data_IF_821499728464
#
_entry.id   IF_821499728464
#
_cell.length_a   1.000
_cell.length_b   1.000
_cell.length_c   1.000
_cell.angle_alpha   90.00
_cell.angle_beta   90.00
_cell.angle_gamma   90.00
#
_symmetry.space_group_name_H-M   'P 1'
#
loop_
_entity.id
_entity.type
_entity.pdbx_description
1 polymer ?
#
# COMPACT_ATOMS: atom_id res chain seq x y z
N UNK A 1 -3.03 -15.75 -16.56
CA UNK A 1 -3.05 -17.30 -15.66
C UNK A 1 -1.87 -16.64 -14.86
N UNK A 2 -0.25 -15.82 -15.31
CA UNK A 2 0.48 -15.31 -14.00
C UNK A 2 -0.25 -14.86 -13.00
N UNK A 3 -0.94 -13.88 -13.09
CA UNK A 3 -0.98 -12.84 -12.69
C UNK A 3 -2.58 -13.53 -11.63
N UNK A 4 -3.30 -14.45 -11.75
CA UNK A 4 -3.99 -15.49 -10.87
C UNK A 4 -3.13 -15.83 -9.99
N UNK A 5 -2.05 -16.30 -10.54
CA UNK A 5 -1.37 -17.37 -9.70
C UNK A 5 -0.37 -15.97 -8.26
N UNK A 6 -0.13 -15.12 -8.63
CA UNK A 6 0.25 -14.07 -7.65
C UNK A 6 -0.61 -13.78 -7.00
N UNK A 7 -1.82 -13.52 -7.72
CA UNK A 7 -2.82 -12.86 -6.40
C UNK A 7 -3.00 -14.39 -5.39
N UNK A 8 -3.03 -15.51 -6.11
CA UNK A 8 -3.58 -16.57 -5.20
C UNK A 8 -2.38 -16.65 -4.14
N UNK A 9 -0.97 -16.55 -4.38
CA UNK A 9 0.26 -16.75 -3.35
C UNK A 9 -0.36 -15.31 -2.47
N UNK A 10 -0.42 -14.45 -2.68
CA UNK A 10 -1.01 -13.13 -1.55
C UNK A 10 -1.52 -13.30 -0.81
N UNK A 11 -2.75 -14.12 -1.51
CA UNK A 11 -3.72 -14.45 -0.75
C UNK A 11 -3.80 -15.45 0.27
N UNK A 12 -2.78 -16.15 -0.17
CA UNK A 12 -2.44 -17.49 0.48
C UNK A 12 -1.27 -16.86 1.37
N UNK A 13 -0.37 -16.31 1.62
CA UNK A 13 0.52 -15.49 2.26
C UNK A 13 -0.47 -15.03 3.32
N UNK A 14 -1.28 -14.01 3.00
CA UNK A 14 -2.37 -13.40 4.21
C UNK A 14 -3.28 -14.53 4.99
N UNK A 15 -3.48 -15.55 4.44
CA UNK A 15 -4.17 -16.23 4.89
C UNK A 15 -3.60 -17.64 5.98
N UNK A 16 -2.29 -17.95 5.54
CA UNK A 16 -0.87 -18.47 6.24
C UNK A 16 -0.95 -17.53 7.60
N UNK A 17 -0.86 -16.50 7.26
CA UNK A 17 -0.32 -15.52 8.24
C UNK A 17 -1.58 -15.14 9.17
N UNK A 18 -3.01 -14.98 8.88
CA UNK A 18 -3.95 -15.40 9.26
C UNK A 18 -4.00 -16.97 10.08
N UNK A 19 -3.51 -17.66 9.61
CA UNK A 19 -3.38 -19.30 10.26
C UNK A 19 -2.57 -19.36 11.83
N UNK A 20 -1.25 -18.59 11.73
CA UNK A 20 -0.59 -18.45 12.49
C UNK A 20 -1.03 -17.79 14.22
N UNK A 21 -2.46 -17.37 13.49
CA UNK A 21 -3.46 -16.54 14.80
C UNK A 21 -4.09 -17.35 16.08
N UNK A 22 -4.55 -18.76 15.44
CA UNK A 22 -5.08 -19.96 16.22
C UNK A 22 -4.15 -20.65 17.05
N UNK A 23 -2.47 -20.51 17.12
CA UNK A 23 -1.54 -21.52 17.79
C UNK A 23 -1.01 -20.97 19.18
N UNK A 24 -1.99 -19.28 19.30
CA UNK A 24 -1.82 -18.38 20.54
C UNK A 24 -2.90 -18.82 21.64
N UNK A 25 -4.06 -19.28 21.00
CA UNK A 25 -5.18 -20.23 21.41
C UNK A 25 -4.87 -20.47 23.33
N UNK A 26 -4.76 -19.77 24.38
CA UNK A 26 -4.76 -20.09 25.42
C UNK A 26 -5.06 -19.70 26.19
N UNK A 27 -6.12 -19.16 27.12
CA UNK A 27 -6.70 -18.60 28.21
C UNK A 27 -7.22 -17.13 27.86
N UNK A 28 -8.39 -16.58 28.39
CA UNK A 28 -9.08 -15.42 28.03
C UNK A 28 -9.10 -14.97 29.51
N UNK A 29 -8.49 -13.79 29.80
CA UNK A 29 -9.17 -13.19 31.06
C UNK A 29 -9.47 -11.68 30.21
N UNK A 30 -10.59 -11.19 30.72
CA UNK A 30 -11.60 -10.19 30.21
C UNK A 30 -10.57 -9.34 30.71
N UNK A 31 -9.68 -8.26 29.93
CA UNK A 31 -8.78 -7.13 30.24
C UNK A 31 -9.51 -6.05 29.95
N UNK A 32 -10.12 -5.66 31.48
CA UNK A 32 -11.28 -4.42 31.84
C UNK A 32 -10.33 -3.38 31.23
N UNK A 33 -10.47 -2.33 30.01
CA UNK A 33 -10.05 -1.48 29.56
C UNK A 33 -10.13 -0.06 30.92
N UNK A 34 -9.44 0.97 31.82
CA UNK A 34 -9.69 1.77 32.32
C UNK A 34 -10.71 2.95 31.88
N UNK A 35 -11.58 3.14 32.49
CA UNK A 35 -12.52 4.06 32.02
C UNK A 35 -12.39 5.44 32.29
N UNK A 36 -11.49 6.05 31.06
CA UNK A 36 -10.88 7.13 30.96
C UNK A 36 -12.07 8.58 30.13
N UNK A 37 -11.96 9.94 30.02
CA UNK A 37 -12.77 10.75 29.69
C UNK A 37 -12.80 10.61 28.27
N UNK A 38 -12.01 9.76 27.52
CA UNK A 38 -12.27 9.82 26.07
C UNK A 38 -13.06 8.69 25.89
N UNK A 39 -13.51 7.52 26.40
CA UNK A 39 -14.54 6.73 25.64
C UNK A 39 -15.72 7.17 26.12
N UNK A 40 -16.42 7.81 24.57
CA UNK A 40 -17.44 8.16 24.47
C UNK A 40 -18.10 7.43 23.73
N UNK A 41 -18.88 6.35 23.47
CA UNK A 41 -19.31 6.04 22.21
C UNK A 41 -20.18 7.11 21.38
N UNK A 42 -21.08 8.06 22.15
CA UNK A 42 -22.11 8.68 21.31
C UNK A 42 -21.43 9.80 20.99
N UNK A 43 -20.42 10.10 20.97
CA UNK A 43 -19.85 10.94 20.58
C UNK A 43 -18.52 10.77 18.96
N UNK A 44 -18.01 9.13 19.50
CA UNK A 44 -17.70 8.33 18.35
C UNK A 44 -17.97 8.15 17.23
N UNK A 45 -19.05 7.80 17.43
CA UNK A 45 -19.97 7.86 16.07
C UNK A 45 -19.94 8.80 15.23
N UNK A 46 -20.14 10.11 15.67
CA UNK A 46 -20.02 10.99 14.36
C UNK A 46 -18.36 11.51 13.89
N UNK A 47 -17.83 11.28 14.80
CA UNK A 47 -16.18 11.33 14.40
C UNK A 47 -15.92 10.10 13.34
N UNK A 48 -16.40 9.25 13.46
CA UNK A 48 -16.30 7.99 12.35
C UNK A 48 -17.50 8.17 11.09
N UNK A 49 -18.38 8.35 10.99
CA UNK A 49 -19.11 9.61 10.16
C UNK A 49 -18.41 10.47 8.92
N UNK A 50 -17.75 11.22 9.85
CA UNK A 50 -17.49 12.08 9.03
C UNK A 50 -16.08 11.67 8.99
N UNK A 51 -15.46 10.85 9.13
CA UNK A 51 -14.24 10.07 8.80
C UNK A 51 -14.32 9.08 6.89
N UNK A 52 -15.49 8.67 6.92
CA UNK A 52 -16.03 8.17 5.80
C UNK A 52 -15.68 8.80 5.02
N UNK A 53 -16.50 9.73 5.07
CA UNK A 53 -16.62 11.15 3.86
C UNK A 53 -15.30 11.61 3.69
N UNK A 54 -14.16 12.68 4.84
CA UNK A 54 -12.96 12.70 4.51
C UNK A 54 -12.09 11.87 3.75
N UNK A 55 -11.64 10.47 4.55
CA UNK A 55 -11.14 9.33 3.88
C UNK A 55 -11.56 8.86 2.48
N UNK A 56 -12.34 9.16 2.47
CA UNK A 56 -13.08 8.73 0.75
C UNK A 56 -12.50 9.99 0.51
N UNK A 57 -13.06 11.23 0.52
CA UNK A 57 -12.45 12.13 -0.62
C UNK A 57 -11.01 12.58 -1.08
N UNK A 58 -10.48 12.96 0.21
CA UNK A 58 -9.05 12.65 0.31
C UNK A 58 -8.57 11.27 -0.81
N UNK A 59 -8.88 10.52 -0.82
CA UNK A 59 -8.39 8.80 -1.14
C UNK A 59 -8.26 9.08 -2.78
N UNK A 60 -10.08 9.79 -3.21
CA UNK A 60 -10.08 9.69 -4.91
C UNK A 60 -9.18 11.00 -5.45
N UNK A 61 -9.04 12.22 -4.08
CA UNK A 61 -8.06 13.07 -4.89
C UNK A 61 -6.62 12.60 -4.86
N UNK A 62 -6.10 12.14 -3.79
CA UNK A 62 -4.84 11.11 -3.82
C UNK A 62 -4.05 10.56 -5.13
N UNK A 63 -5.55 9.54 -5.39
CA UNK A 63 -5.17 8.59 -6.76
C UNK A 63 -5.82 9.22 -7.77
N UNK A 64 -6.36 10.59 -7.84
CA UNK A 64 -6.72 10.94 -8.93
C UNK A 64 -6.14 11.86 -9.37
N UNK A 65 -5.09 12.64 -8.82
CA UNK A 65 -4.23 13.56 -8.85
C UNK A 65 -3.03 13.13 -9.88
N UNK A 66 -2.64 12.17 -10.32
CA UNK A 66 -1.21 11.57 -10.97
C UNK A 66 -2.40 11.24 -12.11
N UNK A 67 -3.45 10.75 -12.10
CA UNK A 67 -4.25 10.23 -13.38
C UNK A 67 -4.61 11.29 -14.37
N UNK A 68 -4.84 12.49 -13.56
CA UNK A 68 -4.79 13.77 -14.23
C UNK A 68 -3.89 14.88 -14.37
N UNK A 69 -2.70 14.88 -14.19
CA UNK A 69 -1.49 14.84 -14.67
C UNK A 69 -1.42 15.48 -16.09
N UNK A 70 -1.61 13.92 -16.90
CA UNK A 70 -1.60 14.46 -18.18
C UNK A 70 -2.01 15.51 -18.72
N UNK A 71 -3.37 16.03 -18.09
CA UNK A 71 -3.95 17.28 -18.74
C UNK A 71 -3.35 18.67 -17.71
N UNK A 72 -2.72 18.33 -17.25
CA UNK A 72 -1.68 19.52 -16.60
C UNK A 72 -0.23 19.88 -17.07
N UNK A 73 -0.02 20.92 -17.54
CA UNK A 73 1.27 20.59 -18.29
C UNK A 73 2.44 20.99 -17.91
N UNK A 74 2.01 21.47 -16.17
CA UNK A 74 3.48 21.52 -15.26
C UNK A 74 3.65 19.82 -14.21
N UNK A 75 2.43 19.29 -14.16
CA UNK A 75 2.67 17.82 -13.44
C UNK A 75 2.88 16.71 -14.54
N UNK A 76 2.94 16.93 -16.17
CA UNK A 76 3.60 16.22 -16.68
C UNK A 76 4.69 15.03 -16.17
N UNK A 77 4.62 13.29 -16.19
CA UNK A 77 5.21 12.56 -15.82
C UNK A 77 7.00 12.86 -16.81
N UNK A 78 6.89 13.43 -17.67
CA UNK A 78 8.78 14.20 -17.64
C UNK A 78 8.78 15.08 -17.40
N UNK A 79 8.37 15.94 -16.58
CA UNK A 79 8.60 17.31 -15.86
C UNK A 79 9.25 16.27 -14.23
N UNK A 80 10.30 17.67 -14.25
CA UNK A 80 10.87 17.66 -12.92
C UNK A 80 9.72 17.46 -11.67
N UNK A 81 8.88 18.34 -11.91
CA UNK A 81 8.42 18.51 -10.52
C UNK A 81 7.22 17.28 -10.11
N UNK A 82 7.14 16.95 -11.11
CA UNK A 82 6.56 15.13 -10.96
C UNK A 82 7.51 14.21 -10.00
N UNK A 83 8.55 14.24 -10.49
CA UNK A 83 9.43 13.91 -9.62
C UNK A 83 9.95 14.30 -7.80
N UNK A 84 9.77 15.28 -8.02
CA UNK A 84 9.90 15.67 -6.21
C UNK A 84 8.67 15.70 -6.01
N UNK A 85 7.32 15.53 -6.36
CA UNK A 85 6.16 15.40 -5.71
C UNK A 85 6.21 13.83 -5.51
N UNK A 86 6.51 13.15 -6.40
CA UNK A 86 6.66 11.41 -5.97
C UNK A 86 7.39 11.02 -5.10
N UNK A 87 8.87 12.02 -4.85
CA UNK A 87 9.91 11.52 -4.00
C UNK A 87 9.16 11.95 -2.81
N UNK A 88 8.52 12.84 -2.91
CA UNK A 88 7.91 13.51 -1.11
C UNK A 88 7.24 12.83 -0.86
N UNK A 89 6.14 11.94 -1.71
CA UNK A 89 4.66 11.20 -1.17
C UNK A 89 5.82 9.79 -0.43
N UNK A 90 6.57 9.03 -1.67
CA UNK A 90 7.84 8.02 -1.13
C UNK A 90 8.20 8.38 0.12
N UNK A 91 8.83 9.54 0.68
CA UNK A 91 8.93 9.99 1.93
C UNK A 91 7.91 9.69 3.37
N UNK A 92 6.51 10.36 2.59
CA UNK A 92 5.95 9.87 3.75
C UNK A 92 5.22 8.23 3.47
N UNK A 93 4.83 7.55 2.67
CA UNK A 93 4.92 6.43 2.75
C UNK A 93 5.93 5.77 3.71
N UNK A 94 7.37 5.70 3.56
CA UNK A 94 8.35 5.58 4.45
C UNK A 94 8.01 5.55 5.55
N UNK A 95 7.32 6.60 6.13
CA UNK A 95 7.16 7.54 7.34
C UNK A 95 5.95 6.75 7.83
N UNK A 96 5.10 6.49 7.05
CA UNK A 96 3.52 5.64 7.37
C UNK A 96 4.33 4.29 8.23
N UNK A 97 4.82 3.38 7.19
CA UNK A 97 5.34 2.52 7.56
C UNK A 97 6.09 1.77 9.36
N UNK A 98 7.27 3.20 9.45
CA UNK A 98 7.78 3.64 10.32
C UNK A 98 8.01 3.96 11.58
N UNK A 99 6.55 4.82 11.40
CA UNK A 99 6.32 5.92 12.65
C UNK A 99 4.97 5.72 12.92
N UNK A 100 4.17 5.34 12.08
CA UNK A 100 2.58 5.06 12.62
C UNK A 100 2.30 3.74 12.62
N UNK A 101 2.70 2.63 11.56
CA UNK A 101 1.73 1.19 11.12
C UNK A 101 2.90 0.39 12.25
N UNK A 102 4.42 0.82 12.23
CA UNK A 102 5.05 -0.39 13.38
C UNK A 102 4.84 -0.21 14.62
N UNK A 103 4.81 0.99 15.08
CA UNK A 103 4.45 1.28 16.59
C UNK A 103 3.20 0.98 17.24
N UNK A 104 2.26 1.08 16.12
CA UNK A 104 1.11 0.54 16.28
C UNK A 104 0.86 -1.34 16.74
N UNK A 105 1.89 -1.59 16.12
CA UNK A 105 2.40 -3.15 16.24
C UNK A 105 2.74 -3.67 17.28
N UNK A 106 3.45 -2.73 17.78
CA UNK A 106 4.38 -2.76 19.01
C UNK A 106 3.39 -2.66 20.35
N UNK A 107 2.46 -1.55 19.79
CA UNK A 107 2.10 -0.78 21.25
C UNK A 107 0.39 -2.43 21.45
N UNK A 108 0.22 -3.16 20.14
CA UNK A 108 -0.84 -4.34 20.56
C UNK A 108 -0.22 -5.51 20.72
N UNK A 109 0.91 -6.00 20.40
CA UNK A 109 1.59 -7.09 20.94
C UNK A 109 2.37 -7.44 21.95
N UNK A 110 2.42 -5.63 22.73
CA UNK A 110 2.66 -5.33 23.91
C UNK A 110 2.27 -4.92 25.15
N UNK A 111 1.07 -5.14 24.80
CA UNK A 111 -0.50 -4.69 25.36
C UNK A 111 -0.17 -5.66 26.85
N UNK A 112 -0.80 -5.02 28.08
CA UNK A 112 -0.52 -6.07 29.43
C UNK A 112 -1.89 -6.92 29.52
N UNK A 113 -2.75 -6.99 28.09
CA UNK A 113 -3.73 -7.94 27.85
C UNK A 113 -3.48 -8.80 26.97
N UNK A 114 -1.99 -9.60 27.20
CA UNK A 114 -1.33 -10.47 26.84
C UNK A 114 -0.53 -11.11 27.83
N UNK A 115 -0.44 -12.52 27.21
CA UNK A 115 0.67 -13.12 28.54
C UNK A 115 2.51 -12.73 27.90
N UNK A 116 2.89 -12.60 28.94
CA UNK A 116 4.69 -12.46 29.25
C UNK A 116 4.98 -13.29 27.91
N UNK A 117 4.62 -14.39 28.10
CA UNK A 117 5.45 -15.40 27.25
C UNK A 117 4.41 -15.67 26.09
N UNK A 118 4.82 -15.75 24.69
CA UNK A 118 5.20 -15.41 24.49
C UNK A 118 6.03 -14.05 23.92
N UNK A 119 4.87 -12.95 23.87
CA UNK A 119 4.31 -12.16 23.57
C UNK A 119 4.92 -11.12 23.88
N UNK A 120 5.76 -10.57 25.38
CA UNK A 120 6.86 -9.61 25.84
C UNK A 120 7.95 -10.42 25.59
N UNK A 121 8.56 -11.41 25.41
CA UNK A 121 9.94 -11.72 25.45
C UNK A 121 10.28 -12.03 23.67
N UNK A 122 9.61 -12.25 22.76
CA UNK A 122 10.19 -11.81 21.31
C UNK A 122 9.30 -10.84 20.43
N UNK A 123 10.23 -10.00 19.93
CA UNK A 123 9.95 -8.93 19.04
C UNK A 123 8.82 -9.09 17.79
N UNK A 124 7.43 -9.89 17.87
CA UNK A 124 7.18 -10.30 16.64
C UNK A 124 6.13 -9.37 15.86
N UNK A 125 6.27 -8.19 16.28
CA UNK A 125 6.15 -7.05 15.09
C UNK A 125 7.05 -6.94 14.30
N UNK A 126 8.50 -6.82 14.81
CA UNK A 126 9.52 -6.65 14.16
C UNK A 126 10.29 -7.97 12.93
N UNK A 127 9.82 -8.99 14.05
CA UNK A 127 10.41 -10.48 13.14
C UNK A 127 9.14 -10.39 11.54
N UNK A 128 7.82 -10.09 12.08
CA UNK A 128 6.87 -10.28 10.62
C UNK A 128 7.11 -9.18 10.07
N UNK A 129 7.09 -7.99 10.52
CA UNK A 129 7.47 -6.98 9.38
C UNK A 129 8.52 -7.53 8.74
N UNK A 130 9.65 -8.00 8.76
CA UNK A 130 11.04 -8.73 8.73
C UNK A 130 10.73 -9.71 7.30
N UNK A 131 9.89 -10.06 7.64
CA UNK A 131 9.52 -11.61 7.18
C UNK A 131 8.06 -11.42 5.66
N UNK A 132 8.02 -10.36 5.95
CA UNK A 132 6.63 -9.53 5.27
C UNK A 132 7.06 -8.62 3.84
N UNK A 133 8.70 -7.88 4.24
CA UNK A 133 9.22 -7.11 3.51
C UNK A 133 10.43 -8.55 2.60
N UNK A 134 10.49 -9.15 3.18
CA UNK A 134 11.19 -10.45 2.02
C UNK A 134 10.39 -10.82 1.46
N UNK A 135 9.12 -11.20 2.20
CA UNK A 135 8.14 -11.79 1.26
C UNK A 135 7.60 -11.25 0.18
N UNK A 136 7.27 -9.72 0.47
CA UNK A 136 7.21 -8.83 -0.93
C UNK A 136 8.14 -8.80 -2.17
N UNK A 137 9.74 -8.37 -1.39
CA UNK A 137 10.75 -8.94 -2.42
C UNK A 137 10.82 -10.16 -2.95
N UNK A 138 10.28 -11.36 -2.18
CA UNK A 138 10.40 -12.58 -3.19
C UNK A 138 9.20 -12.99 -4.05
N UNK A 139 8.25 -11.87 -4.04
CA UNK A 139 7.27 -11.80 -5.28
C UNK A 139 7.93 -11.00 -6.44
N UNK A 140 8.34 -9.73 -6.07
CA UNK A 140 8.47 -9.11 -7.06
C UNK A 140 9.62 -9.22 -8.12
N UNK A 141 10.89 -9.90 -7.51
CA UNK A 141 11.82 -10.63 -7.70
C UNK A 141 11.29 -11.74 -9.00
N UNK A 142 10.41 -12.74 -8.45
CA UNK A 142 9.85 -13.86 -9.26
C UNK A 142 9.40 -13.65 -10.44
N UNK A 143 7.67 -12.49 -10.15
CA UNK A 143 7.35 -12.26 -10.74
C UNK A 143 8.36 -11.85 -12.00
N UNK A 144 9.27 -10.87 -11.85
CA UNK A 144 10.11 -9.94 -12.36
C UNK A 144 10.33 -11.69 -13.88
N UNK A 145 11.30 -12.21 -12.93
CA UNK A 145 12.04 -13.46 -13.67
C UNK A 145 11.12 -14.90 -14.88
N UNK A 146 9.81 -14.79 -13.81
CA UNK A 146 8.88 -15.37 -14.96
C UNK A 146 8.06 -14.97 -16.09
N UNK A 147 8.20 -13.23 -16.41
CA UNK A 147 7.63 -12.58 -16.86
C UNK A 147 9.15 -12.64 -18.31
N UNK A 148 10.29 -12.18 -17.79
CA UNK A 148 11.55 -12.05 -18.23
C UNK A 148 11.48 -13.71 -18.91
N UNK A 149 11.96 -14.27 -18.60
CA UNK A 149 11.75 -15.86 -19.21
C UNK A 149 10.82 -15.91 -20.68
N UNK A 150 9.60 -15.37 -19.92
CA UNK A 150 8.29 -16.13 -21.28
C UNK A 150 8.25 -14.88 -22.56
N UNK A 151 9.06 -13.98 -21.90
CA UNK A 151 9.24 -12.99 -23.23
C UNK A 151 10.53 -13.32 -24.37
N UNK A 152 11.20 -14.88 -23.15
CA UNK A 152 12.20 -15.13 -24.32
C UNK A 152 12.28 -16.55 -24.92
N UNK A 153 10.65 -17.35 -24.65
CA UNK A 153 10.83 -18.92 -24.77
C UNK A 153 9.44 -18.50 -26.03
N UNK A 154 9.20 -17.45 -27.12
CA UNK A 154 8.17 -17.57 -27.87
C UNK A 154 8.82 -16.83 -29.09
N UNK A 155 9.74 -17.89 -29.39
CA UNK A 155 10.31 -17.95 -31.05
C UNK A 155 9.36 -19.12 -31.59
N UNK A 156 8.41 -19.09 -31.80
CA UNK A 156 7.60 -19.83 -33.08
C UNK A 156 6.67 -19.02 -33.77
N UNK A 157 6.48 -18.70 -35.07
CA UNK A 157 5.73 -17.83 -36.22
C UNK A 157 4.59 -19.58 -36.17
N UNK A 158 3.44 -18.83 -36.04
CA UNK A 158 1.79 -19.48 -36.69
C UNK A 158 1.74 -20.37 -35.31
N UNK A 159 0.53 -20.43 -34.65
CA UNK A 159 -1.12 -20.50 -35.08
C UNK A 159 -1.78 -19.59 -33.74
N UNK A 160 -3.34 -19.47 -34.59
CA UNK A 160 -4.17 -18.95 -34.21
C UNK A 160 -4.57 -19.24 -32.97
N UNK A 161 -4.61 -18.80 -31.84
CA UNK A 161 -5.95 -19.34 -31.24
C UNK A 161 -6.41 -18.65 -29.56
N UNK A 162 -7.44 -18.65 -29.45
CA UNK A 162 -8.31 -17.40 -28.78
C UNK A 162 -8.18 -18.13 -27.43
N UNK A 163 -7.31 -16.63 -26.75
CA UNK A 163 -7.71 -17.11 -25.33
C UNK A 163 -7.73 -15.22 -24.85
N UNK A 164 -8.41 -14.52 -24.71
CA UNK A 164 -8.93 -13.54 -23.75
C UNK A 164 -8.27 -12.30 -23.37
N UNK A 165 -8.61 -11.28 -23.66
CA UNK A 165 -9.15 -10.17 -22.44
C UNK A 165 -7.60 -9.04 -22.44
N UNK A 166 -6.74 -8.93 -23.36
CA UNK A 166 -6.11 -7.36 -23.04
C UNK A 166 -5.09 -7.20 -24.28
N UNK A 167 -5.93 -6.65 -25.52
CA UNK A 167 -4.72 -5.98 -26.76
C UNK A 167 -4.44 -4.76 -25.71
N UNK A 168 -3.01 -5.04 -26.17
CA UNK A 168 -2.02 -3.88 -26.00
C UNK A 168 -2.16 -2.37 -27.32
N UNK A 169 -2.49 -1.68 -26.59
CA UNK A 169 -2.00 -0.63 -27.77
C UNK A 169 -0.75 -0.04 -28.44
N UNK A 170 -0.49 -1.01 -29.25
CA UNK A 170 0.39 -0.14 -30.11
C UNK A 170 -0.08 0.76 -31.35
N UNK A 171 0.11 1.65 -31.10
CA UNK A 171 -0.52 2.39 -32.30
C UNK A 171 0.74 2.94 -33.63
N UNK A 172 0.37 1.89 -34.54
CA UNK A 172 1.12 1.87 -35.45
C UNK A 172 0.47 2.46 -36.66
N UNK A 173 1.11 3.60 -37.00
CA UNK A 173 0.79 4.37 -38.64
C UNK A 173 0.77 3.46 -39.62
N UNK A 174 -0.77 3.39 -40.59
CA UNK A 174 -0.28 2.64 -41.64
C UNK A 174 1.04 3.25 -42.81
N UNK A 175 2.16 2.49 -42.61
CA UNK A 175 3.06 2.50 -43.77
C UNK A 175 4.16 1.16 -44.24
N UNK A 176 3.94 0.69 -44.95
CA UNK A 176 4.69 0.20 -45.86
C UNK A 176 6.40 0.06 -45.67
N UNK A 177 7.18 -0.46 -44.91
CA UNK A 177 8.51 -0.32 -44.70
C UNK A 177 9.45 -1.44 -43.96
N UNK A 178 10.28 -2.25 -44.74
CA UNK A 178 10.99 -3.29 -44.00
C UNK A 178 11.36 -2.54 -42.74
N UNK A 179 11.12 -3.56 -41.40
CA UNK A 179 11.95 -2.97 -39.99
C UNK A 179 12.75 -3.57 -39.49
N UNK A 180 14.08 -3.11 -39.73
CA UNK A 180 14.99 -3.51 -38.88
C UNK A 180 14.82 -4.03 -37.76
N UNK A 181 15.14 -4.78 -37.18
CA UNK A 181 15.16 -5.45 -35.21
C UNK A 181 15.99 -4.45 -34.59
N UNK A 182 15.13 -3.92 -33.85
CA UNK A 182 15.45 -2.93 -32.45
C UNK A 182 16.03 -3.24 -31.62
N UNK A 183 16.90 -3.63 -30.62
CA UNK A 183 16.93 -4.05 -29.61
C UNK A 183 15.85 -3.55 -28.04
N UNK A 184 15.59 -1.95 -28.56
CA UNK A 184 14.87 -1.37 -28.03
C UNK A 184 13.39 -1.61 -27.54
N UNK A 185 13.06 -2.03 -28.09
CA UNK A 185 11.51 -2.26 -27.89
C UNK A 185 11.41 -3.58 -27.03
N UNK A 186 12.03 -4.49 -26.96
CA UNK A 186 12.38 -5.31 -26.09
C UNK A 186 12.51 -4.52 -24.57
N UNK A 187 13.14 -4.02 -24.18
CA UNK A 187 13.11 -3.38 -22.58
C UNK A 187 12.29 -2.73 -22.58
N UNK A 188 11.62 -1.83 -23.11
CA UNK A 188 10.24 -0.73 -22.95
C UNK A 188 9.05 -2.12 -22.41
N UNK A 189 8.90 -2.90 -23.21
CA UNK A 189 8.02 -4.29 -22.83
C UNK A 189 8.03 -4.67 -21.23
N UNK A 190 9.32 -4.70 -20.86
CA UNK A 190 9.45 -5.49 -19.98
C UNK A 190 9.64 -4.37 -18.65
N UNK A 191 10.08 -3.45 -18.89
CA UNK A 191 9.68 -2.03 -17.90
C UNK A 191 8.40 -2.01 -17.80
N UNK A 192 7.23 -1.93 -18.88
CA UNK A 192 5.86 -1.85 -18.39
C UNK A 192 5.10 -2.79 -17.38
N UNK A 193 5.87 -4.38 -17.79
CA UNK A 193 5.67 -5.12 -17.45
C UNK A 193 5.70 -5.26 -15.60
N UNK A 194 7.25 -4.87 -15.20
CA UNK A 194 7.57 -4.25 -14.17
C UNK A 194 6.69 -3.55 -13.80
N UNK A 195 6.40 -2.61 -13.56
CA UNK A 195 5.33 -1.31 -13.60
C UNK A 195 4.07 -1.99 -13.09
N UNK A 196 3.78 -2.90 -13.73
CA UNK A 196 2.11 -3.50 -13.42
C UNK A 196 2.41 -4.34 -12.48
N UNK A 197 3.25 -5.17 -12.64
CA UNK A 197 3.57 -6.36 -11.39
C UNK A 197 4.06 -5.06 -10.03
N UNK A 198 4.92 -4.13 -9.67
CA UNK A 198 4.58 -3.15 -8.56
C UNK A 198 3.49 -2.48 -8.13
N UNK A 199 2.68 -2.35 -9.29
CA UNK A 199 1.28 -1.08 -8.81
C UNK A 199 0.28 -2.51 -8.57
N UNK A 200 -0.02 -3.83 -8.70
CA UNK A 200 -0.77 -4.62 -8.03
C UNK A 200 -0.31 -5.00 -6.93
N UNK A 201 0.88 -5.49 -6.79
CA UNK A 201 1.77 -5.75 -5.21
C UNK A 201 1.47 -4.62 -4.23
N UNK A 202 1.76 -3.40 -4.95
CA UNK A 202 1.42 -1.82 -4.21
C UNK A 202 -0.18 -1.83 -3.86
N UNK A 203 -1.11 -2.39 -4.48
CA UNK A 203 -2.56 -2.56 -4.68
C UNK A 203 -2.90 -3.47 -3.30
N UNK A 204 -2.66 -4.35 -3.49
CA UNK A 204 -2.62 -5.67 -2.89
C UNK A 204 -2.73 -5.32 -1.25
N UNK A 205 -1.30 -4.89 -1.24
CA UNK A 205 -0.65 -4.27 0.28
C UNK A 205 -1.48 -3.30 0.77
N UNK A 206 -1.73 -2.21 -0.02
CA UNK A 206 -2.60 -1.49 0.56
C UNK A 206 -4.03 -1.25 1.25
N UNK A 207 -4.45 -2.22 0.09
CA UNK A 207 -6.20 -2.94 0.01
C UNK A 207 -5.95 -3.86 1.80
N UNK A 208 -5.16 -4.75 1.88
CA UNK A 208 -4.63 -5.45 2.97
C UNK A 208 -5.05 -4.82 4.66
N UNK A 209 -3.70 -3.54 4.78
CA UNK A 209 -3.57 -2.46 5.65
C UNK A 209 -4.93 -1.72 5.86
N UNK A 210 -5.47 -0.84 4.57
CA UNK A 210 -6.32 -0.17 4.72
C UNK A 210 -8.04 -1.13 5.10
N UNK A 211 -8.07 -2.49 5.11
CA UNK A 211 -8.79 -2.66 6.04
C UNK A 211 -8.63 -2.93 7.63
N UNK A 212 -8.12 -2.92 8.15
CA UNK A 212 -7.61 -3.59 8.98
C UNK A 212 -7.37 -2.47 10.10
N UNK A 213 -7.18 -1.14 9.60
CA UNK A 213 -6.94 0.05 9.74
C UNK A 213 -8.04 0.33 10.14
N UNK A 214 -9.02 0.34 8.84
CA UNK A 214 -10.59 0.92 9.01
C UNK A 214 -11.64 0.17 9.50
N UNK A 215 -11.53 -0.97 9.87
CA UNK A 215 -11.96 -2.16 11.09
C UNK A 215 -12.06 -1.39 12.85
N UNK A 216 -10.53 -1.16 12.81
CA UNK A 216 -9.97 -1.00 13.92
C UNK A 216 -10.47 0.41 14.49
N UNK A 217 -10.99 1.64 13.66
CA UNK A 217 -11.27 3.19 13.80
C UNK A 217 -12.90 3.24 13.80
N UNK A 218 -13.19 2.21 12.93
CA UNK A 218 -14.72 1.97 12.87
C UNK A 218 -15.57 1.18 14.50
N UNK A 219 -14.49 0.55 14.93
CA UNK A 219 -14.44 0.19 16.66
C UNK A 219 -14.54 0.66 17.40
N UNK A 220 -13.88 1.13 17.46
CA UNK A 220 -13.40 2.13 18.50
C UNK A 220 -14.06 3.27 18.99
N UNK A 221 -13.67 3.47 20.51
CA UNK A 221 -14.95 4.52 21.09
C UNK A 221 -14.08 5.14 21.72
N UNK A 222 -12.85 5.34 21.53
CA UNK A 222 -11.80 6.59 22.11
C UNK A 222 -11.76 7.70 21.15
N UNK A 223 -12.99 8.81 21.92
CA UNK A 223 -12.74 10.31 20.63
C UNK A 223 -11.64 10.89 20.79
N UNK A 224 -10.88 10.95 21.79
CA UNK A 224 -9.25 11.48 21.40
C UNK A 224 -8.61 11.05 20.29
N UNK A 225 -8.51 9.87 20.37
CA UNK A 225 -7.78 9.09 19.36
C UNK A 225 -8.17 9.05 17.84
N UNK A 226 -9.57 9.13 18.12
CA UNK A 226 -10.32 9.27 16.65
C UNK A 226 -9.47 10.01 16.01
N UNK A 227 -10.22 11.76 16.64
CA UNK A 227 -9.90 12.88 16.18
C UNK A 227 -8.52 13.43 15.55
N UNK A 228 -7.60 12.79 15.96
CA UNK A 228 -5.98 12.80 15.53
C UNK A 228 -5.65 11.65 14.67
N UNK A 229 -6.26 10.53 14.60
CA UNK A 229 -5.97 9.24 13.64
C UNK A 229 -6.79 9.54 11.99
N UNK A 230 -8.32 10.31 12.43
CA UNK A 230 -8.46 10.62 11.18
C UNK A 230 -7.64 11.61 10.11
N UNK A 231 -7.52 12.92 10.98
CA UNK A 231 -6.32 13.84 10.20
C UNK A 231 -4.99 12.80 9.89
N UNK A 232 -4.44 12.39 10.37
CA UNK A 232 -3.08 11.57 10.37
C UNK A 232 -3.73 10.16 8.78
N UNK A 233 -4.90 9.98 9.16
CA UNK A 233 -5.48 8.91 7.70
C UNK A 233 -5.85 9.59 6.31
N UNK A 234 -6.44 10.98 6.68
CA UNK A 234 -6.31 11.65 5.12
C UNK A 234 -5.26 11.89 4.47
N UNK A 235 -4.48 12.59 5.76
CA UNK A 235 -2.80 12.93 5.31
C UNK A 235 -2.54 12.05 4.59
N UNK A 236 -2.15 10.80 5.22
CA UNK A 236 -1.11 9.46 4.70
C UNK A 236 -1.61 8.46 3.31
N UNK A 237 -2.81 8.72 3.87
CA UNK A 237 -3.88 8.43 2.41
C UNK A 237 -3.44 9.19 1.49
N UNK A 238 -4.20 10.15 1.42
CA UNK A 238 -3.65 11.19 0.24
C UNK A 238 -2.14 10.83 -0.64
N UNK A 239 -1.63 10.71 0.02
CA UNK A 239 -0.04 10.53 -0.89
C UNK A 239 0.38 8.92 -1.25
N UNK A 240 -0.05 8.28 0.05
CA UNK A 240 -0.58 6.92 -0.63
C UNK A 240 -1.30 7.08 -1.97
N UNK A 241 -1.96 7.13 -2.17
CA UNK A 241 -2.98 7.24 -3.37
C UNK A 241 -2.31 8.03 -4.36
N UNK A 242 -1.62 8.99 -4.29
CA UNK A 242 -0.60 9.77 -5.32
C UNK A 242 0.81 8.81 -5.33
N UNK A 243 0.91 8.23 -4.74
CA UNK A 243 1.84 7.18 -4.97
C UNK A 243 1.79 6.20 -6.14
N UNK A 244 0.09 5.34 -5.37
CA UNK A 244 -0.35 4.66 -6.71
C UNK A 244 -1.09 5.08 -7.47
N UNK A 245 -1.36 5.87 -7.73
CA UNK A 245 -2.19 6.68 -8.72
C UNK A 245 -0.83 7.24 -10.16
N UNK A 246 0.43 7.47 -9.29
CA UNK A 246 1.89 7.49 -10.24
C UNK A 246 1.91 5.78 -10.68
N UNK A 247 2.01 4.87 -9.94
CA UNK A 247 2.18 4.02 -10.19
C UNK A 247 1.08 3.21 -11.36
N UNK A 248 -0.02 3.43 -11.22
CA UNK A 248 -1.26 3.00 -12.30
C UNK A 248 -1.11 4.16 -13.74
N UNK A 249 -0.74 5.31 -13.53
CA UNK A 249 -0.09 5.81 -14.39
C UNK A 249 0.75 5.59 -15.48
N UNK A 250 2.13 4.85 -14.83
CA UNK A 250 3.18 4.37 -15.39
C UNK A 250 2.64 2.68 -15.98
N UNK A 251 1.91 2.27 -15.57
CA UNK A 251 1.39 0.67 -15.72
C UNK A 251 0.64 0.53 -16.87
N UNK A 252 0.41 1.80 -17.99
CA UNK A 252 -0.28 1.96 -19.00
C UNK A 252 -1.62 0.75 -19.37
N UNK A 253 -2.74 0.80 -18.22
CA UNK A 253 -3.86 -0.04 -18.49
C UNK A 253 -4.87 0.89 -19.07
N UNK A 254 -5.78 -0.18 -19.28
CA UNK A 254 -7.02 0.51 -19.87
C UNK A 254 -8.05 1.34 -18.76
N UNK A 255 -8.10 2.20 -19.20
CA UNK A 255 -9.85 3.05 -18.37
C UNK A 255 -10.06 2.58 -17.58
N UNK A 256 -11.19 1.03 -17.89
CA UNK A 256 -11.32 0.45 -17.13
C UNK A 256 -11.01 0.18 -15.91
N UNK A 257 -9.70 -0.76 -15.96
CA UNK A 257 -8.87 -0.94 -15.08
C UNK A 257 -7.95 -0.20 -14.10
N UNK A 258 -7.79 1.47 -14.17
CA UNK A 258 -7.45 2.90 -14.14
C UNK A 258 -8.75 3.03 -12.89
N UNK A 259 -9.66 2.72 -13.49
CA UNK A 259 -11.02 3.19 -12.55
C UNK A 259 -10.94 2.43 -11.52
N UNK A 260 -10.72 0.91 -12.20
CA UNK A 260 -11.18 0.36 -10.77
C UNK A 260 -10.50 -0.16 -9.36
N UNK A 261 -9.13 0.06 -10.25
CA UNK A 261 -7.80 0.29 -9.16
C UNK A 261 -8.19 1.51 -8.30
N UNK A 262 -8.37 2.76 -8.30
CA UNK A 262 -9.14 3.56 -8.19
C UNK A 262 -9.77 3.94 -7.28
N UNK A 263 -11.00 2.58 -7.69
CA UNK A 263 -12.22 2.47 -6.78
C UNK A 263 -11.87 1.83 -5.68
N UNK A 264 -10.82 0.86 -5.88
CA UNK A 264 -10.76 -0.19 -4.77
C UNK A 264 -9.89 0.58 -3.30
N UNK A 265 -8.94 1.10 -4.12
CA UNK A 265 -8.21 2.45 -3.11
C UNK A 265 -8.94 2.96 -2.33
N UNK A 266 -9.96 3.71 -3.06
CA UNK A 266 -10.56 5.12 -2.32
C UNK A 266 -11.65 4.18 -1.41
N UNK A 267 -12.34 3.10 -1.85
CA UNK A 267 -13.73 2.55 -0.90
C UNK A 267 -13.15 1.72 0.24
N UNK A 268 -12.07 1.01 0.56
CA UNK A 268 -11.40 0.11 1.33
C UNK A 268 -11.83 0.59 2.36
N UNK A 269 -10.97 1.64 2.60
CA UNK A 269 -10.61 1.97 4.64
C UNK A 269 -11.91 2.92 4.51
N UNK A 270 -13.07 3.56 4.03
CA UNK A 270 -14.30 3.89 4.39
C UNK A 270 -15.51 2.57 4.65
N UNK A 271 -14.82 1.48 4.15
CA UNK A 271 -15.80 0.05 3.89
C UNK A 271 -15.44 -0.65 5.68
N UNK A 272 -13.96 -0.69 5.63
CA UNK A 272 -13.70 -0.66 6.66
C UNK A 272 -14.07 -0.35 8.02
N UNK A 273 -14.29 1.06 7.75
CA UNK A 273 -15.26 1.64 9.09
C UNK A 273 -15.69 1.73 9.05
N UNK A 274 -17.11 1.52 8.36
CA UNK A 274 -18.12 0.81 8.37
C UNK A 274 -18.70 -0.71 8.50
N UNK A 275 -17.76 -1.30 8.11
CA UNK A 275 -17.72 -2.71 8.82
C UNK A 275 -17.38 -2.58 10.41
N UNK A 276 -16.18 -2.02 10.70
CA UNK A 276 -16.08 -1.46 12.08
C UNK A 276 -17.12 -1.51 13.06
N UNK A 277 -17.95 -0.35 12.84
CA UNK A 277 -18.98 0.28 12.87
C UNK A 277 -19.99 -0.86 13.21
N UNK A 278 -20.37 -2.18 12.27
CA UNK A 278 -21.41 -2.98 12.16
C UNK A 278 -20.64 -3.77 13.44
N UNK A 279 -19.77 -4.35 13.38
CA UNK A 279 -19.12 -5.31 14.20
C UNK A 279 -18.93 -4.69 15.78
N UNK A 280 -19.27 -3.32 15.96
CA UNK A 280 -18.55 -2.47 17.19
C UNK A 280 -19.49 -3.66 18.40
N UNK A 281 -20.15 -4.40 18.49
CA UNK A 281 -20.91 -4.78 19.38
C UNK A 281 -20.51 -6.25 19.98
N UNK A 282 -19.53 -6.41 18.93
CA UNK A 282 -18.98 -8.11 19.34
C UNK A 282 -17.89 -8.15 19.15
N UNK A 283 -17.02 -7.45 18.46
CA UNK A 283 -14.92 -6.86 18.28
C UNK A 283 -15.31 -6.06 19.53
N UNK A 284 -14.39 -6.56 19.93
CA UNK A 284 -13.85 -6.08 21.76
C UNK A 284 -11.90 -5.92 21.05
N UNK A 285 -12.27 -4.74 21.22
CA UNK A 285 -10.34 -4.38 20.68
C UNK A 285 -9.25 -4.67 21.45
N UNK A 286 -9.66 -4.56 22.62
CA UNK A 286 -8.59 -4.63 23.95
C UNK A 286 -8.91 -6.94 23.97
N UNK A 287 -9.59 -7.19 23.20
CA UNK A 287 -9.16 -8.84 23.50
C UNK A 287 -7.93 -9.62 22.86
N UNK A 288 -7.41 -10.38 23.30
CA UNK A 288 -6.07 -11.42 22.76
C UNK A 288 -6.23 -11.48 22.13
N UNK A 289 -7.04 -11.76 20.95
CA UNK A 289 -7.30 -12.50 19.55
C UNK A 289 -7.74 -11.09 18.85
N UNK A 290 -7.83 -9.86 19.08
CA UNK A 290 -8.01 -8.67 18.54
C UNK A 290 -6.16 -8.16 18.41
N UNK A 291 -5.82 -8.12 19.80
CA UNK A 291 -4.87 -7.78 19.84
C UNK A 291 -3.45 -8.40 19.19
N UNK A 292 -3.50 -9.46 19.06
CA UNK A 292 -2.40 -10.55 18.44
C UNK A 292 -2.63 -10.08 17.05
N UNK A 293 -3.85 -10.57 16.32
CA UNK A 293 -4.12 -10.29 14.93
C UNK A 293 -4.27 -9.16 14.02
N UNK A 294 -4.22 -8.52 14.86
CA UNK A 294 -4.27 -6.59 14.20
C UNK A 294 -2.68 -6.25 14.62
N UNK A 295 -2.21 -6.23 15.70
CA UNK A 295 -0.79 -6.31 15.86
C UNK A 295 0.22 -6.99 15.10
N UNK A 296 -0.22 -8.53 14.55
CA UNK A 296 0.57 -9.20 12.98
C UNK A 296 -0.02 -8.76 11.93
N UNK A 297 -0.79 -8.37 11.58
CA UNK A 297 -1.45 -7.97 10.57
C UNK A 297 -0.74 -6.47 10.40
N UNK A 298 -0.60 -5.32 11.46
CA UNK A 298 -0.33 -3.80 11.03
C UNK A 298 1.36 -4.37 10.96
N UNK A 299 2.15 -5.08 11.96
CA UNK A 299 3.67 -5.59 11.83
C UNK A 299 3.49 -5.67 10.33
N UNK A 300 2.92 -7.25 9.45
CA UNK A 300 2.70 -7.27 8.51
C UNK A 300 2.73 -5.92 7.22
N UNK A 301 1.96 -5.06 7.33
CA UNK A 301 1.61 -3.99 6.73
C UNK A 301 2.99 -3.27 6.70
N UNK A 302 3.46 -2.51 7.57
CA UNK A 302 4.51 -2.16 8.11
C UNK A 302 5.16 -2.49 7.15
N UNK A 303 5.95 -3.80 7.13
CA UNK A 303 6.85 -4.95 6.48
C UNK A 303 6.58 -4.27 4.86
N UNK A 304 5.42 -4.27 4.37
CA UNK A 304 5.15 -4.10 3.11
C UNK A 304 5.30 -2.58 2.65
N UNK A 305 4.73 -1.56 3.54
CA UNK A 305 5.14 -0.36 2.94
C UNK A 305 6.63 0.14 3.23
N UNK A 306 7.50 -0.28 4.20
CA UNK A 306 8.45 -0.11 4.25
C UNK A 306 9.60 -0.48 2.92
N UNK A 307 9.77 -1.51 2.71
CA UNK A 307 10.06 -2.22 1.29
C UNK A 307 9.66 -1.98 0.16
N UNK A 308 8.38 -1.36 -0.15
CA UNK A 308 7.80 -0.51 -1.06
C UNK A 308 8.14 0.69 -1.26
N UNK A 309 8.12 1.70 0.10
CA UNK A 309 8.92 3.03 -0.17
C UNK A 309 10.56 3.05 -0.66
N UNK A 310 11.36 1.94 -0.04
CA UNK A 310 12.49 2.04 -0.38
C UNK A 310 13.28 1.37 -1.35
N UNK A 311 12.74 0.10 -2.19
CA UNK A 311 13.19 -0.63 -3.02
C UNK A 311 11.82 0.01 -4.38
N UNK A 312 10.79 -0.05 -3.94
CA UNK A 312 9.92 0.07 -5.57
C UNK A 312 9.53 1.75 -5.97
N UNK A 313 9.65 2.69 -4.73
CA UNK A 313 9.73 3.82 -5.16
C UNK A 313 11.06 4.87 -5.11
N UNK A 314 12.05 4.42 -4.03
CA UNK A 314 12.80 4.98 -3.78
C UNK A 314 13.98 4.89 -4.83
N UNK A 315 14.63 3.49 -4.34
CA UNK A 315 15.68 3.15 -5.10
C UNK A 315 15.30 3.14 -6.63
N UNK A 316 14.34 3.07 -6.83
CA UNK A 316 13.87 2.85 -8.43
C UNK A 316 14.06 4.42 -8.98
N UNK A 317 13.44 5.46 -8.65
CA UNK A 317 13.64 6.42 -9.01
C UNK A 317 14.82 6.91 -9.01
N UNK A 318 15.24 6.98 -7.28
CA UNK A 318 17.07 7.85 -7.42
C UNK A 318 18.29 6.77 -8.14
N UNK A 319 17.89 5.38 -8.69
CA UNK A 319 18.76 4.89 -9.61
C UNK A 319 18.29 4.90 -11.19
N UNK A 320 17.23 5.70 -10.89
CA UNK A 320 16.83 6.18 -12.48
C UNK A 320 17.53 7.05 -13.24
N UNK A 321 17.54 6.92 -14.55
CA UNK A 321 18.79 7.89 -15.62
C UNK A 321 18.32 9.14 -15.26
N UNK A 322 17.17 9.75 -14.80
CA UNK A 322 15.97 10.80 -14.91
C UNK A 322 17.32 11.80 -13.56
N UNK A 323 17.02 11.07 -12.70
CA UNK A 323 17.80 11.33 -11.14
C UNK A 323 19.37 11.75 -11.42
N UNK A 324 19.85 10.26 -11.87
CA UNK A 324 21.21 10.33 -12.22
C UNK A 324 22.34 11.40 -12.66
N UNK A 325 21.30 11.54 -13.97
CA UNK A 325 21.39 12.91 -15.11
C UNK A 325 21.72 14.29 -14.41
N UNK A 326 20.79 14.55 -13.31
CA UNK A 326 20.87 15.57 -12.74
C UNK A 326 21.27 15.90 -10.89
N UNK A 327 22.21 16.08 -10.50
CA UNK A 327 22.94 16.39 -9.04
C UNK A 327 21.37 17.59 -8.48
N UNK A 328 21.68 18.69 -9.20
CA UNK A 328 20.50 19.44 -8.69
C UNK A 328 19.08 18.98 -8.47
N UNK A 329 18.66 18.12 -9.66
CA UNK A 329 17.29 17.23 -9.09
C UNK A 329 17.50 16.40 -8.17
N UNK A 330 18.38 15.75 -8.06
CA UNK A 330 18.93 14.37 -6.91
C UNK A 330 18.97 15.34 -5.51
N UNK A 331 19.21 16.47 -5.07
CA UNK A 331 19.22 17.23 -3.89
C UNK A 331 18.10 17.81 -4.02
N UNK A 332 17.16 18.23 -4.73
CA UNK A 332 15.71 18.78 -4.69
C UNK A 332 14.79 17.40 -4.00
N UNK A 333 14.65 16.42 -4.80
CA UNK A 333 14.16 15.43 -4.45
C UNK A 333 14.66 14.55 -3.19
N UNK A 334 15.85 14.61 -2.74
CA UNK A 334 16.16 14.13 -1.49
C UNK A 334 15.64 15.33 -0.54
N UNK A 335 15.31 16.14 -0.94
CA UNK A 335 14.95 17.38 0.32
C UNK A 335 13.63 16.86 0.47
N UNK A 336 13.03 16.73 -0.47
CA UNK A 336 11.40 16.16 -0.76
C UNK A 336 11.05 15.25 -0.08
N UNK A 337 11.74 13.53 -0.07
CA UNK A 337 11.58 12.74 0.97
C UNK A 337 11.93 13.21 2.22
N UNK A 338 13.01 13.80 2.27
CA UNK A 338 12.79 14.43 4.31
C UNK A 338 12.10 15.25 4.66
N UNK A 339 11.22 15.95 3.74
CA UNK A 339 10.49 16.64 4.40
C UNK A 339 8.91 15.49 4.18
N UNK A 340 8.57 14.58 3.42
CA UNK A 340 7.43 14.43 3.79
C UNK A 340 7.58 13.28 4.49
N UNK A 341 9.14 12.63 4.94
CA UNK A 341 8.71 11.92 6.06
C UNK A 341 9.26 12.40 7.50
N UNK A 342 9.53 13.77 7.56
CA UNK A 342 9.32 14.69 8.80
C UNK A 342 8.09 15.28 9.09
N UNK A 343 7.29 14.89 7.66
CA UNK A 343 5.79 15.81 8.20
C UNK A 343 4.94 14.43 8.61
N UNK A 344 4.79 13.48 7.93
CA UNK A 344 4.35 12.38 8.48
C UNK A 344 4.81 12.08 9.78
N UNK A 345 6.32 12.23 10.58
CA UNK A 345 6.66 11.66 11.78
C UNK A 345 6.16 12.55 12.76
N UNK A 346 6.02 13.85 12.26
CA UNK A 346 5.41 15.09 12.52
C UNK A 346 3.69 14.78 13.29
N UNK A 347 3.11 14.40 12.07
CA UNK A 347 1.59 14.08 12.39
C UNK A 347 1.50 12.97 13.12
N UNK A 348 2.53 11.97 13.31
CA UNK A 348 2.32 10.68 14.18
C UNK A 348 2.56 10.76 15.91
N UNK A 349 3.15 12.60 16.26
CA UNK A 349 2.87 12.23 17.64
C UNK A 349 1.55 13.21 18.14
N UNK A 350 0.06 13.05 17.08
CA UNK A 350 -0.86 13.75 17.31
C UNK A 350 -2.00 12.56 17.27
N UNK A 351 -1.64 11.25 16.49
CA UNK A 351 -2.28 10.40 15.73
C UNK A 351 -2.83 9.72 17.15
#
# INVERSE_FOLDING_TARGET
MATLKLTKLFSIFFVVLSMFTPLALSAVEECNAESNSCNDKAKALPLKIIAIVTILVTSMIGVGSPLLTRSIPALQPDKNLFVIVKAFAAGIILATGFMHVLPDSFDMLSSSCLKENPWHKFPFTGFVAMLSALFTMMVDSLATSVYTKKSHGGMNPQVNDIVDGDREMGMANSGHSHTHYHPQTKYAGQQLLRYRVIAMVLELGIIVHSIVIGVSLGASSNTCSIKGLVAALCFHQMFEGMGLGGCILQAEYKLLKKLAMAFFFSVTTPFGIALGIALSKTYKENSPTALITVGLLNGSSAGLLIYMALVDLLAADFMGPKLQDSVKLQVKSYMAVLLGAGGMSLMAKWA
#
